data_IF_358599148754
#
_entry.id   IF_358599148754
#
_cell.length_a   1.000
_cell.length_b   1.000
_cell.length_c   1.000
_cell.angle_alpha   90.00
_cell.angle_beta   90.00
_cell.angle_gamma   90.00
#
_symmetry.space_group_name_H-M   'P 1'
#
loop_
_entity.id
_entity.type
_entity.pdbx_description
1 polymer ?
#
# COMPACT_ATOMS: atom_id res chain seq x y z
N UNK A 1 30.79 -12.35 -14.99
CA UNK A 1 30.43 -14.03 -14.89
C UNK A 1 29.27 -14.01 -13.86
N UNK A 2 28.44 -14.62 -14.96
CA UNK A 2 27.49 -15.88 -15.19
C UNK A 2 27.10 -16.01 -14.04
N UNK A 3 26.13 -16.50 -13.87
CA UNK A 3 25.01 -16.67 -14.58
C UNK A 3 23.52 -17.35 -13.91
N UNK A 4 22.36 -16.82 -14.33
CA UNK A 4 21.45 -18.31 -14.75
C UNK A 4 20.49 -18.33 -14.38
N UNK A 5 19.38 -18.66 -14.27
CA UNK A 5 18.29 -18.96 -14.78
C UNK A 5 17.34 -19.90 -14.44
N UNK A 6 15.73 -20.16 -14.07
CA UNK A 6 15.04 -20.76 -14.45
C UNK A 6 13.81 -20.48 -14.26
N UNK A 7 13.07 -19.95 -15.19
CA UNK A 7 12.08 -20.49 -16.66
C UNK A 7 11.41 -21.85 -15.98
N UNK A 8 9.95 -21.01 -16.46
CA UNK A 8 8.73 -21.37 -16.70
C UNK A 8 8.28 -22.66 -16.91
N UNK A 9 7.38 -23.62 -16.90
CA UNK A 9 6.61 -24.34 -17.26
C UNK A 9 5.10 -24.50 -17.50
N UNK A 10 4.81 -24.28 -18.84
CA UNK A 10 2.98 -24.54 -19.57
C UNK A 10 3.36 -25.84 -19.39
N UNK A 11 1.70 -26.09 -19.27
CA UNK A 11 1.34 -27.38 -19.93
C UNK A 11 -0.42 -27.32 -20.16
N UNK A 12 -0.34 -27.48 -21.37
CA UNK A 12 -1.67 -27.38 -22.11
C UNK A 12 -2.08 -28.76 -22.57
N UNK A 13 -2.87 -29.28 -22.27
CA UNK A 13 -3.48 -30.38 -23.19
C UNK A 13 -5.21 -30.65 -23.46
N UNK A 14 -5.16 -30.05 -24.62
CA UNK A 14 -6.28 -30.59 -25.15
C UNK A 14 -6.34 -31.91 -25.55
N UNK A 15 -7.52 -32.55 -25.62
CA UNK A 15 -7.62 -33.83 -26.58
C UNK A 15 -9.19 -33.60 -27.02
N UNK A 16 -9.21 -33.97 -28.15
CA UNK A 16 -10.46 -34.26 -29.06
C UNK A 16 -11.00 -35.26 -29.01
N UNK A 17 -12.50 -35.55 -28.91
CA UNK A 17 -13.74 -36.24 -29.41
C UNK A 17 -13.01 -37.20 -30.61
N UNK A 18 -13.31 -38.42 -30.78
CA UNK A 18 -14.08 -39.40 -32.06
C UNK A 18 -15.21 -39.91 -31.37
N UNK A 19 -15.87 -39.93 -32.55
CA UNK A 19 -16.86 -40.34 -32.82
C UNK A 19 -16.97 -41.72 -33.69
N UNK A 20 -17.93 -43.23 -32.93
CA UNK A 20 -17.66 -44.42 -34.27
C UNK A 20 -19.49 -44.56 -33.60
N UNK A 21 -20.16 -44.46 -34.68
CA UNK A 21 -21.64 -45.18 -34.89
C UNK A 21 -21.82 -46.63 -34.95
N UNK A 22 -22.52 -47.17 -34.47
CA UNK A 22 -23.06 -48.51 -34.94
C UNK A 22 -24.86 -48.59 -34.86
N UNK A 23 -25.68 -48.98 -35.44
CA UNK A 23 -26.31 -49.06 -35.69
C UNK A 23 -26.28 -50.66 -35.24
N UNK A 24 -27.96 -50.94 -35.07
CA UNK A 24 -28.46 -52.51 -34.73
C UNK A 24 -29.56 -52.46 -33.93
N UNK A 25 -30.60 -52.95 -34.86
CA UNK A 25 -31.95 -52.98 -34.48
C UNK A 25 -32.22 -54.46 -33.77
N UNK A 26 -33.20 -54.26 -33.08
CA UNK A 26 -33.94 -55.44 -32.70
C UNK A 26 -34.91 -55.36 -31.48
N UNK A 27 -36.11 -56.16 -31.85
CA UNK A 27 -37.41 -56.53 -31.43
C UNK A 27 -37.38 -56.80 -30.11
N UNK A 28 -38.11 -56.06 -29.26
CA UNK A 28 -38.77 -56.38 -28.23
C UNK A 28 -39.85 -56.90 -27.57
N UNK A 29 -40.11 -57.99 -27.25
CA UNK A 29 -41.56 -58.52 -26.42
C UNK A 29 -42.55 -57.89 -25.31
N UNK A 30 -43.55 -57.74 -25.67
CA UNK A 30 -44.03 -56.98 -24.34
C UNK A 30 -44.61 -57.12 -22.75
N UNK A 31 -43.76 -58.29 -22.79
CA UNK A 31 -43.57 -58.56 -21.16
C UNK A 31 -42.65 -58.12 -20.47
N UNK A 32 -41.86 -57.86 -20.88
CA UNK A 32 -40.32 -57.45 -20.90
C UNK A 32 -40.89 -55.76 -20.24
N UNK A 33 -41.10 -55.24 -20.81
CA UNK A 33 -41.84 -53.93 -20.69
C UNK A 33 -42.42 -53.07 -19.20
N UNK A 34 -42.97 -53.97 -18.71
CA UNK A 34 -43.66 -53.92 -17.67
C UNK A 34 -42.04 -53.72 -15.91
N UNK A 35 -41.61 -54.83 -16.04
CA UNK A 35 -40.73 -55.11 -15.02
C UNK A 35 -39.72 -54.11 -15.56
N UNK A 36 -39.69 -53.24 -16.42
CA UNK A 36 -38.57 -52.31 -16.96
C UNK A 36 -39.03 -50.71 -16.25
N UNK A 37 -40.61 -51.14 -16.44
CA UNK A 37 -40.43 -49.33 -15.78
C UNK A 37 -40.93 -49.31 -14.34
N UNK A 38 -41.21 -50.82 -13.54
CA UNK A 38 -40.49 -50.41 -11.82
C UNK A 38 -38.95 -50.42 -11.66
N UNK A 39 -38.28 -50.76 -12.35
CA UNK A 39 -36.78 -50.80 -11.82
C UNK A 39 -36.01 -49.42 -12.45
N UNK A 40 -36.93 -48.26 -13.61
CA UNK A 40 -36.64 -47.63 -14.10
C UNK A 40 -37.40 -45.78 -13.09
N UNK A 41 -38.55 -46.53 -12.36
CA UNK A 41 -39.29 -45.89 -11.25
C UNK A 41 -38.48 -45.84 -10.07
N UNK A 42 -37.71 -46.98 -9.73
CA UNK A 42 -36.49 -47.17 -8.06
C UNK A 42 -35.73 -46.40 -8.81
N UNK A 43 -34.94 -46.48 -9.66
CA UNK A 43 -33.53 -46.41 -9.77
C UNK A 43 -33.79 -44.27 -10.09
N UNK A 44 -34.90 -43.83 -10.35
CA UNK A 44 -35.21 -42.75 -10.75
C UNK A 44 -35.68 -41.57 -9.28
N UNK A 45 -36.08 -42.73 -8.12
CA UNK A 45 -36.40 -42.26 -6.57
C UNK A 45 -35.03 -42.17 -6.20
N UNK A 46 -33.92 -43.35 -6.33
CA UNK A 46 -32.84 -43.47 -5.76
C UNK A 46 -32.01 -42.26 -6.09
N UNK A 47 -31.64 -41.73 -7.09
CA UNK A 47 -31.18 -41.42 -7.90
C UNK A 47 -31.78 -39.04 -7.81
N UNK A 48 -32.71 -39.19 -7.32
CA UNK A 48 -33.09 -38.32 -6.57
C UNK A 48 -32.59 -38.04 -5.19
N UNK A 49 -32.78 -38.79 -4.61
CA UNK A 49 -32.67 -39.06 -2.97
C UNK A 49 -30.71 -38.35 -3.31
N UNK A 50 -29.84 -39.14 -3.97
CA UNK A 50 -28.90 -38.73 -4.31
C UNK A 50 -28.13 -37.09 -4.55
N UNK A 51 -28.73 -36.75 -5.44
CA UNK A 51 -28.87 -35.72 -5.72
C UNK A 51 -29.22 -34.53 -4.70
N UNK A 52 -30.20 -34.40 -4.08
CA UNK A 52 -30.29 -33.65 -2.85
C UNK A 52 -29.27 -33.81 -1.76
N UNK A 53 -29.09 -35.27 -1.55
CA UNK A 53 -28.08 -35.87 -0.35
C UNK A 53 -26.15 -34.62 -0.86
N UNK A 54 -26.22 -34.86 -1.95
CA UNK A 54 -24.97 -34.26 -2.33
C UNK A 54 -24.85 -33.08 -2.99
N UNK A 55 -26.35 -32.31 -3.03
CA UNK A 55 -26.26 -30.98 -3.25
C UNK A 55 -26.13 -30.44 -1.59
N UNK A 56 -27.08 -30.93 -0.67
CA UNK A 56 -26.99 -30.16 0.90
C UNK A 56 -25.72 -30.44 0.98
N UNK A 57 -24.65 -31.65 0.72
CA UNK A 57 -23.48 -31.26 1.28
C UNK A 57 -22.08 -30.76 0.49
N UNK A 58 -22.51 -30.60 -0.51
CA UNK A 58 -21.87 -29.02 -1.44
C UNK A 58 -22.53 -27.94 -0.66
N UNK A 59 -23.52 -27.83 -0.54
CA UNK A 59 -23.84 -26.81 -0.11
C UNK A 59 -23.48 -26.09 1.83
N UNK A 60 -23.09 -27.02 2.26
CA UNK A 60 -22.56 -27.02 3.87
C UNK A 60 -20.94 -26.78 3.49
N UNK A 61 -20.03 -27.12 2.54
CA UNK A 61 -19.04 -26.43 2.15
C UNK A 61 -18.53 -25.44 1.86
N UNK A 62 -19.77 -24.14 0.85
CA UNK A 62 -19.41 -22.80 0.89
C UNK A 62 -19.74 -21.91 1.84
N UNK A 63 -20.02 -22.38 3.11
CA UNK A 63 -20.49 -20.95 4.06
C UNK A 63 -19.33 -21.34 5.07
N UNK A 64 -18.13 -21.69 4.69
CA UNK A 64 -17.03 -21.46 5.79
C UNK A 64 -15.98 -20.92 4.72
N UNK A 65 -16.14 -20.11 3.91
CA UNK A 65 -14.69 -19.17 3.67
C UNK A 65 -15.13 -18.04 4.91
N UNK A 66 -13.89 -18.59 5.90
CA UNK A 66 -13.67 -17.96 7.14
C UNK A 66 -12.79 -16.67 6.66
N UNK A 67 -13.18 -15.44 6.21
CA UNK A 67 -12.39 -14.24 6.39
C UNK A 67 -11.18 -14.62 6.59
N UNK A 68 -10.37 -15.34 6.22
CA UNK A 68 -8.33 -15.44 6.59
C UNK A 68 -8.49 -14.15 6.81
N UNK A 69 -7.96 -14.07 8.43
CA UNK A 69 -7.56 -12.41 8.12
C UNK A 69 -6.12 -12.57 7.70
N UNK A 70 -5.84 -11.63 7.12
CA UNK A 70 -4.41 -11.36 6.88
C UNK A 70 -3.81 -11.60 7.79
N UNK A 71 -3.38 -12.39 8.22
CA UNK A 71 -1.81 -12.52 9.03
C UNK A 71 -0.40 -12.39 8.44
N UNK A 72 -0.14 -11.22 9.24
CA UNK A 72 1.45 -10.84 8.42
C UNK A 72 2.36 -11.87 9.17
N UNK A 73 3.15 -12.49 8.34
CA UNK A 73 4.32 -13.34 8.85
C UNK A 73 5.52 -12.77 9.00
N UNK A 74 5.51 -11.65 9.01
CA UNK A 74 6.67 -10.51 10.14
C UNK A 74 5.80 -8.98 10.08
N UNK A 75 7.16 -8.61 10.51
CA UNK A 75 6.54 -6.93 10.80
C UNK A 75 7.46 -6.13 9.84
N UNK A 76 8.20 -6.76 9.01
CA UNK A 76 8.88 -6.39 7.55
C UNK A 76 7.83 -6.58 6.24
N UNK A 77 7.34 -7.32 6.49
CA UNK A 77 6.15 -7.51 5.30
C UNK A 77 4.89 -6.63 5.57
N UNK A 78 4.76 -6.29 6.79
CA UNK A 78 3.73 -5.02 7.60
C UNK A 78 4.02 -3.63 7.10
N UNK A 79 5.17 -3.41 7.13
CA UNK A 79 6.03 -2.03 7.12
C UNK A 79 6.05 -1.79 5.47
N UNK A 80 6.25 -3.06 4.60
CA UNK A 80 6.61 -2.75 3.03
C UNK A 80 5.43 -2.77 2.48
N UNK A 81 4.30 -3.52 3.49
CA UNK A 81 3.13 -3.43 2.40
C UNK A 81 2.45 -1.69 2.57
N UNK A 82 2.73 -1.23 4.18
CA UNK A 82 2.19 0.21 4.94
C UNK A 82 2.76 1.73 3.51
N UNK A 83 4.08 1.50 3.57
CA UNK A 83 5.11 2.00 2.06
C UNK A 83 4.12 2.08 0.67
N UNK A 84 3.89 1.18 0.32
CA UNK A 84 2.93 0.42 -0.89
C UNK A 84 1.53 1.10 -0.93
N UNK A 85 0.89 1.41 0.32
CA UNK A 85 -0.18 1.78 0.10
C UNK A 85 -0.86 3.23 -0.30
N UNK A 86 0.69 4.17 -0.05
CA UNK A 86 0.56 5.51 -1.13
C UNK A 86 1.10 5.38 -1.96
N UNK A 87 1.97 4.78 -2.26
CA UNK A 87 3.42 4.76 -3.24
C UNK A 87 2.78 4.41 -4.76
N UNK A 88 2.31 3.02 -4.75
CA UNK A 88 1.92 2.04 -5.62
C UNK A 88 3.68 2.07 -6.30
N UNK A 89 3.33 1.53 -7.51
CA UNK A 89 4.79 1.58 -8.47
C UNK A 89 5.09 3.41 -8.77
N UNK A 90 3.89 4.08 -8.99
CA UNK A 90 4.00 5.44 -9.26
C UNK A 90 2.80 6.07 -9.07
N UNK A 91 2.35 7.40 -8.89
CA UNK A 91 1.54 7.77 -8.27
C UNK A 91 1.71 8.98 -8.77
N UNK A 92 0.46 10.60 -8.52
CA UNK A 92 0.07 11.56 -8.53
C UNK A 92 -1.09 11.95 -7.56
N UNK A 93 -0.64 13.12 -6.74
CA UNK A 93 -1.71 13.25 -5.86
C UNK A 93 -1.28 14.74 -5.63
N UNK A 94 -2.47 15.05 -5.51
CA UNK A 94 -2.92 17.11 -5.18
C UNK A 94 -2.99 16.94 -3.00
N UNK A 95 -2.38 17.83 -2.88
CA UNK A 95 -2.31 17.79 -1.11
C UNK A 95 -2.39 19.01 -0.64
N UNK A 96 -2.87 19.11 0.44
CA UNK A 96 -2.85 20.06 1.26
C UNK A 96 -2.19 20.56 2.38
N UNK A 97 -1.29 20.91 2.77
CA UNK A 97 -0.79 21.11 4.10
C UNK A 97 -0.95 22.23 4.61
N UNK A 98 -1.94 22.19 6.21
CA UNK A 98 -1.64 23.37 7.51
C UNK A 98 -0.72 22.74 8.42
N UNK A 99 0.13 24.51 8.51
CA UNK A 99 0.98 23.70 9.41
C UNK A 99 0.77 25.23 10.94
N UNK A 100 0.45 24.96 11.94
CA UNK A 100 0.36 25.39 13.17
C UNK A 100 1.46 25.59 13.88
N UNK A 101 1.66 26.66 14.49
CA UNK A 101 2.71 26.63 15.28
C UNK A 101 2.55 28.18 16.60
N UNK A 102 2.68 27.92 17.65
CA UNK A 102 2.50 29.20 18.63
C UNK A 102 2.66 30.47 17.79
N UNK A 103 3.32 30.77 17.20
CA UNK A 103 3.98 32.18 16.21
C UNK A 103 3.11 32.44 14.58
N UNK A 104 3.01 31.31 14.01
CA UNK A 104 2.15 31.39 12.89
C UNK A 104 1.38 30.27 12.28
N UNK A 105 0.25 30.31 11.19
CA UNK A 105 -0.78 29.33 10.82
C UNK A 105 0.02 29.81 9.05
N UNK A 106 0.18 28.38 8.78
CA UNK A 106 0.45 28.62 7.15
C UNK A 106 -0.44 26.90 6.20
N UNK A 107 -0.63 27.21 5.38
CA UNK A 107 -1.57 26.81 4.23
C UNK A 107 -1.27 26.46 3.31
N UNK A 108 -0.51 25.34 2.71
CA UNK A 108 0.08 25.28 1.12
C UNK A 108 -0.75 23.89 0.35
N UNK A 109 -0.96 24.47 -0.90
CA UNK A 109 -1.24 23.45 -2.13
C UNK A 109 -0.25 22.94 -2.70
N UNK A 110 0.19 21.92 -2.46
CA UNK A 110 0.90 21.17 -3.60
C UNK A 110 1.00 19.52 -4.55
N UNK A 111 1.48 19.56 -5.02
CA UNK A 111 1.22 18.22 -5.90
C UNK A 111 2.51 17.55 -5.96
N UNK A 112 2.53 16.50 -5.95
CA UNK A 112 3.28 15.29 -5.69
C UNK A 112 3.00 14.43 -6.68
N UNK A 113 4.41 13.70 -7.01
CA UNK A 113 4.38 12.62 -7.95
C UNK A 113 5.67 11.71 -7.90
N UNK A 114 5.08 10.58 -7.46
CA UNK A 114 6.41 9.46 -7.35
C UNK A 114 6.82 8.35 -8.26
N UNK A 115 8.10 7.71 -8.54
CA UNK A 115 7.84 6.66 -9.53
C UNK A 115 8.77 5.34 -8.61
N UNK A 116 8.32 4.34 -7.96
CA UNK A 116 8.93 3.01 -7.11
C UNK A 116 9.44 3.91 -6.08
N UNK A 117 10.28 3.49 -5.06
CA UNK A 117 10.99 3.77 -3.87
C UNK A 117 11.59 5.35 -4.14
N UNK A 118 12.72 5.13 -5.02
CA UNK A 118 13.56 6.28 -4.99
C UNK A 118 13.00 7.51 -5.42
N UNK A 119 11.82 7.90 -6.52
CA UNK A 119 11.69 8.89 -6.89
C UNK A 119 10.96 9.84 -6.60
N UNK A 120 10.43 10.94 -5.94
CA UNK A 120 9.73 12.17 -5.98
C UNK A 120 9.81 13.16 -6.25
N UNK A 121 8.85 13.83 -6.68
CA UNK A 121 8.86 14.83 -6.70
C UNK A 121 7.44 16.05 -6.27
N UNK A 122 7.75 17.05 -5.50
CA UNK A 122 6.75 17.93 -5.14
C UNK A 122 6.90 19.36 -5.44
N UNK A 123 6.07 20.05 -5.70
CA UNK A 123 5.52 21.61 -5.96
C UNK A 123 4.84 22.50 -5.48
N UNK A 124 4.71 23.27 -4.75
CA UNK A 124 3.95 24.31 -4.30
C UNK A 124 3.22 24.75 -5.82
N UNK A 125 1.68 24.82 -5.27
CA UNK A 125 1.06 25.55 -6.02
C UNK A 125 0.28 26.96 -5.40
N UNK A 126 0.16 27.12 -4.31
CA UNK A 126 -0.40 28.16 -3.33
C UNK A 126 0.15 28.03 -1.99
N UNK A 127 0.64 28.94 -1.59
CA UNK A 127 0.13 30.45 -1.86
C UNK A 127 1.43 31.04 -3.23
N UNK A 128 0.66 31.81 -3.53
CA UNK A 128 1.45 32.85 -4.89
C UNK A 128 2.42 33.58 -4.82
N UNK A 129 2.77 33.48 -3.19
CA UNK A 129 4.28 33.92 -2.99
C UNK A 129 5.36 32.81 -2.37
N UNK A 130 4.59 31.51 -2.50
CA UNK A 130 5.53 30.24 -2.38
C UNK A 130 5.26 29.46 -3.56
N UNK A 131 4.61 29.87 -4.56
CA UNK A 131 4.64 28.97 -5.87
C UNK A 131 5.68 28.83 -6.73
N UNK A 132 5.53 27.31 -7.23
CA UNK A 132 6.81 26.73 -7.78
C UNK A 132 8.41 26.37 -7.18
N UNK A 133 7.99 26.83 -5.72
CA UNK A 133 9.42 26.21 -4.88
C UNK A 133 8.68 24.44 -4.81
N UNK A 134 9.89 23.83 -4.84
CA UNK A 134 9.48 22.64 -5.39
C UNK A 134 11.09 21.55 -5.06
N UNK A 135 10.96 20.51 -4.52
CA UNK A 135 11.42 19.48 -4.19
C UNK A 135 11.45 18.18 -4.75
N UNK A 136 12.84 17.41 -5.06
CA UNK A 136 12.86 16.50 -6.02
C UNK A 136 13.79 15.26 -5.17
N UNK A 137 13.67 14.54 -4.93
CA UNK A 137 14.26 13.22 -4.09
C UNK A 137 14.51 12.33 -5.12
N UNK A 138 15.59 11.69 -5.34
CA UNK A 138 16.48 10.37 -5.90
C UNK A 138 17.37 10.07 -5.04
N UNK A 139 16.59 8.25 -4.54
CA UNK A 139 17.40 7.96 -3.82
C UNK A 139 17.26 8.59 -2.25
N UNK A 140 18.87 8.48 -1.90
CA UNK A 140 18.57 9.26 -0.65
C UNK A 140 19.25 10.57 -0.82
N UNK A 141 19.26 11.66 -2.15
CA UNK A 141 19.54 12.90 -2.31
C UNK A 141 18.16 13.16 -2.30
N UNK A 142 18.57 14.88 -2.49
CA UNK A 142 17.51 15.94 -2.20
C UNK A 142 17.90 16.76 -2.76
N UNK A 143 16.86 17.84 -3.41
CA UNK A 143 16.80 18.80 -3.83
C UNK A 143 16.24 19.69 -3.58
N UNK A 144 16.25 21.08 -3.85
CA UNK A 144 15.02 21.59 -3.35
C UNK A 144 15.24 23.64 -4.71
N UNK A 145 13.83 23.35 -5.20
CA UNK A 145 14.23 24.74 -6.13
C UNK A 145 13.46 25.50 -5.66
N UNK A 146 14.28 27.49 -5.69
CA UNK A 146 13.87 28.29 -5.21
C UNK A 146 13.80 29.11 -6.42
N UNK A 147 12.38 29.66 -6.87
CA UNK A 147 12.04 30.27 -8.01
C UNK A 147 12.12 31.58 -7.97
N UNK A 148 12.30 32.41 -6.45
CA UNK A 148 12.62 33.78 -6.36
C UNK A 148 14.16 34.19 -6.92
N UNK A 149 15.05 33.31 -6.38
CA UNK A 149 16.99 33.32 -7.11
C UNK A 149 16.99 32.31 -7.85
N UNK A 150 16.19 31.51 -8.58
CA UNK A 150 16.26 30.75 -9.72
C UNK A 150 17.33 29.70 -9.46
N UNK A 151 17.36 29.38 -7.83
CA UNK A 151 18.64 28.25 -7.81
C UNK A 151 17.99 26.97 -7.26
N UNK A 152 18.69 25.97 -8.00
CA UNK A 152 18.49 24.83 -7.18
C UNK A 152 19.73 24.28 -6.35
N UNK A 153 19.12 24.19 -4.84
CA UNK A 153 20.18 23.87 -3.76
C UNK A 153 20.02 22.58 -3.54
N UNK A 154 21.03 21.27 -3.44
CA UNK A 154 21.18 20.04 -3.19
C UNK A 154 21.42 20.57 -1.42
N UNK A 155 20.39 19.34 -0.79
CA UNK A 155 20.38 19.45 1.23
C UNK A 155 21.35 18.32 0.91
N UNK A 156 22.05 18.93 1.46
CA UNK A 156 23.64 18.19 2.64
C UNK A 156 22.38 17.33 3.64
N UNK A 157 23.94 16.55 4.02
CA UNK A 157 23.03 14.99 5.09
C UNK A 157 22.81 16.34 6.31
N UNK A 158 23.71 17.07 6.23
CA UNK A 158 23.48 17.64 7.95
C UNK A 158 22.52 18.48 7.99
N UNK A 159 21.80 18.66 7.12
CA UNK A 159 20.17 19.39 6.81
C UNK A 159 19.20 18.26 6.79
N UNK A 160 19.05 16.88 6.61
CA UNK A 160 18.33 16.14 6.49
C UNK A 160 17.23 16.02 7.71
N UNK A 161 17.78 16.43 8.72
CA UNK A 161 17.12 16.38 9.71
C UNK A 161 16.55 17.68 10.19
N UNK A 162 16.19 18.97 8.54
CA UNK A 162 15.26 19.92 9.21
C UNK A 162 13.96 19.85 8.54
N UNK A 163 13.37 21.02 8.52
CA UNK A 163 12.22 21.32 8.63
C UNK A 163 11.88 21.13 7.22
N UNK A 164 10.98 20.26 6.38
CA UNK A 164 10.24 20.34 4.93
C UNK A 164 9.57 20.99 4.45
N UNK A 165 9.43 22.02 4.13
CA UNK A 165 8.88 23.35 3.97
C UNK A 165 8.00 23.74 5.29
N UNK A 166 9.15 24.01 6.29
CA UNK A 166 8.60 24.36 7.72
C UNK A 166 7.61 23.92 8.44
N UNK A 167 7.58 22.70 7.58
CA UNK A 167 6.48 21.84 8.59
C UNK A 167 7.26 20.78 9.39
N UNK A 168 6.55 20.13 10.64
CA UNK A 168 6.68 19.13 11.27
C UNK A 168 7.58 18.02 10.91
N UNK A 169 6.96 17.76 9.24
CA UNK A 169 7.95 16.90 8.75
C UNK A 169 9.47 17.31 8.49
N UNK A 170 10.37 16.51 8.85
CA UNK A 170 11.84 16.55 7.91
C UNK A 170 12.20 16.27 6.97
N UNK A 171 13.22 16.87 5.97
CA UNK A 171 13.48 16.50 4.82
C UNK A 171 14.29 14.56 4.68
N UNK A 172 14.52 14.04 5.88
CA UNK A 172 14.86 12.77 6.05
C UNK A 172 13.36 11.96 6.25
N UNK A 173 12.29 12.17 7.07
CA UNK A 173 11.09 11.78 6.37
C UNK A 173 10.59 11.34 5.19
N UNK A 174 10.93 12.04 4.03
CA UNK A 174 10.83 12.28 2.75
C UNK A 174 11.46 11.01 2.10
N UNK A 175 12.79 10.76 2.61
CA UNK A 175 13.96 10.31 1.41
C UNK A 175 13.80 8.74 2.37
N UNK A 176 13.71 8.86 3.74
CA UNK A 176 14.43 7.51 4.15
C UNK A 176 12.77 6.48 4.71
N UNK A 177 11.40 7.03 4.18
CA UNK A 177 10.42 6.48 4.28
C UNK A 177 10.51 4.65 3.91
N UNK A 178 11.00 4.64 2.66
CA UNK A 178 10.95 3.38 1.74
C UNK A 178 12.08 2.69 2.36
N UNK A 179 12.91 3.18 3.07
CA UNK A 179 14.11 2.12 3.42
C UNK A 179 13.97 1.51 4.71
N UNK A 180 12.70 1.72 5.54
CA UNK A 180 12.68 1.37 7.13
C UNK A 180 13.31 -0.31 7.49
N UNK A 181 12.80 -0.73 6.68
CA UNK A 181 13.16 -2.84 6.70
C UNK A 181 14.50 -2.58 6.39
N UNK A 182 15.38 -1.96 5.94
CA UNK A 182 16.81 -2.05 5.58
C UNK A 182 17.38 -1.00 6.52
N UNK A 183 16.99 -0.75 8.03
CA UNK A 183 17.20 0.32 8.43
C UNK A 183 17.15 -0.33 9.62
N UNK A 184 15.83 -0.86 10.19
CA UNK A 184 15.77 -1.12 11.15
C UNK A 184 15.82 -2.73 11.31
N UNK A 185 15.30 -3.46 12.53
CA UNK A 185 14.98 -4.31 13.11
C UNK A 185 13.69 -4.36 13.57
N UNK A 186 12.68 -5.12 12.79
CA UNK A 186 11.18 -5.01 12.96
C UNK A 186 11.05 -5.81 13.85
N UNK A 187 9.84 -5.76 15.29
CA UNK A 187 8.79 -6.96 16.00
C UNK A 187 7.79 -6.33 15.80
N UNK A 188 6.75 -7.85 15.77
CA UNK A 188 5.28 -7.19 15.71
C UNK A 188 4.94 -8.21 16.31
N UNK A 189 4.12 -7.42 17.17
CA UNK A 189 2.69 -8.10 18.19
C UNK A 189 1.25 -7.81 17.74
N UNK A 190 0.86 -9.20 17.79
CA UNK A 190 -0.24 -9.23 17.50
C UNK A 190 -1.67 -8.57 18.91
N UNK A 191 -2.29 -7.89 18.61
CA UNK A 191 -3.35 -7.71 19.26
C UNK A 191 -4.71 -8.12 18.90
N UNK A 192 -5.64 -7.90 19.46
CA UNK A 192 -7.11 -8.36 18.81
C UNK A 192 -7.55 -7.57 18.00
N UNK A 193 -7.78 -5.89 17.71
CA UNK A 193 -7.88 -5.37 16.56
C UNK A 193 -6.83 -4.74 15.67
N UNK A 194 -5.97 -5.14 16.14
CA UNK A 194 -4.30 -4.14 16.12
C UNK A 194 -3.35 -5.05 15.88
N UNK A 195 -1.93 -4.71 14.78
CA UNK A 195 -1.06 -4.70 15.38
C UNK A 195 0.18 -3.94 15.56
N UNK A 196 0.86 -4.25 16.57
CA UNK A 196 2.01 -3.10 17.24
C UNK A 196 3.26 -3.66 16.16
N UNK A 197 3.71 -2.59 15.45
CA UNK A 197 5.17 -2.80 14.56
C UNK A 197 6.17 -2.24 15.84
N UNK A 198 7.34 -2.51 15.96
CA UNK A 198 8.44 -2.12 16.59
C UNK A 198 9.73 -2.01 16.16
N UNK A 199 9.74 -1.13 15.34
CA UNK A 199 11.36 -0.51 14.62
C UNK A 199 12.59 -0.24 15.41
N UNK A 200 13.73 -1.09 15.55
CA UNK A 200 14.89 -0.50 16.91
C UNK A 200 15.81 -0.36 15.28
N UNK A 201 16.66 0.78 15.32
CA UNK A 201 18.00 1.05 14.55
C UNK A 201 18.71 -0.42 14.62
N UNK A 202 19.19 -0.75 13.54
CA UNK A 202 20.10 -1.21 13.40
C UNK A 202 21.47 -0.30 13.65
N UNK A 203 22.68 -1.63 14.10
CA UNK A 203 24.10 -0.56 14.60
C UNK A 203 24.93 0.30 13.31
N UNK A 204 24.59 -0.16 12.51
CA UNK A 204 24.88 1.03 11.11
C UNK A 204 23.89 2.19 10.88
N UNK A 205 22.88 2.34 11.64
CA UNK A 205 22.10 3.13 11.08
C UNK A 205 21.87 4.50 11.63
N UNK A 206 22.26 5.41 10.67
CA UNK A 206 22.65 7.15 11.33
C UNK A 206 21.38 7.33 11.13
N UNK A 207 20.63 7.55 13.21
CA UNK A 207 19.59 8.17 12.93
C UNK A 207 19.30 9.16 14.35
N UNK A 208 18.48 9.47 14.52
CA UNK A 208 18.10 9.90 15.50
C UNK A 208 16.86 9.82 16.65
N UNK A 209 16.60 8.72 15.91
CA UNK A 209 15.29 7.94 16.43
C UNK A 209 15.86 6.23 17.15
N UNK A 210 15.52 6.63 18.48
CA UNK A 210 15.88 5.19 19.53
C UNK A 210 14.76 4.34 19.18
N UNK A 211 13.45 4.46 18.22
CA UNK A 211 12.55 3.85 18.14
C UNK A 211 11.64 4.55 17.09
N UNK A 212 11.04 4.07 16.44
CA UNK A 212 9.59 4.01 15.64
C UNK A 212 8.92 2.87 16.08
N UNK A 213 7.42 3.17 16.28
CA UNK A 213 6.15 1.91 16.29
C UNK A 213 4.63 2.51 15.71
N UNK A 214 4.45 1.54 15.10
CA UNK A 214 3.20 1.60 14.30
C UNK A 214 2.14 0.92 14.94
N UNK A 215 1.06 1.56 14.83
CA UNK A 215 -0.01 0.71 15.23
C UNK A 215 -0.61 0.68 14.13
N UNK A 216 -1.22 -0.35 13.89
CA UNK A 216 -1.95 -0.44 12.14
C UNK A 216 -3.47 -1.52 12.59
N UNK A 217 -4.54 -0.85 12.38
CA UNK A 217 -5.59 -1.60 12.47
C UNK A 217 -5.91 -2.64 11.52
N UNK A 218 -6.37 -3.63 11.67
CA UNK A 218 -6.59 -5.22 11.22
C UNK A 218 -7.53 -5.13 9.87
N UNK A 219 -8.68 -4.59 10.39
CA UNK A 219 -10.01 -4.50 9.66
C UNK A 219 -10.55 -3.16 9.61
N UNK A 220 -10.56 -2.19 8.42
CA UNK A 220 -9.62 -2.42 7.58
C UNK A 220 -7.88 -2.50 7.62
N UNK A 221 -6.58 -2.90 6.99
CA UNK A 221 -5.83 -2.79 7.24
C UNK A 221 -4.71 -1.62 6.79
N UNK A 222 -5.01 -0.58 8.08
CA UNK A 222 -4.44 1.03 7.69
C UNK A 222 -3.58 1.35 8.43
N UNK A 223 -2.97 1.89 8.76
CA UNK A 223 -2.29 2.86 9.94
C UNK A 223 -2.89 3.35 10.41
N UNK A 224 -3.20 3.52 11.77
CA UNK A 224 -3.49 4.31 12.87
C UNK A 224 -2.36 5.41 13.49
N UNK A 225 -1.66 5.10 14.21
CA UNK A 225 -0.83 6.32 14.39
C UNK A 225 0.77 5.42 14.53
N UNK A 226 1.85 6.16 13.85
CA UNK A 226 3.44 5.99 14.13
C UNK A 226 4.31 7.17 15.20
N UNK A 227 4.84 6.66 16.04
CA UNK A 227 5.44 7.27 17.24
C UNK A 227 6.53 7.29 17.06
N UNK A 228 7.44 8.44 17.26
CA UNK A 228 8.87 8.35 17.12
C UNK A 228 9.48 8.64 18.59
N UNK A 229 10.53 7.92 18.81
CA UNK A 229 10.90 8.07 20.07
C UNK A 229 12.26 8.21 20.14
N UNK A 230 13.14 9.29 21.03
CA UNK A 230 14.38 9.17 21.39
C UNK A 230 15.46 8.00 21.66
N UNK A 231 16.29 8.50 21.65
CA UNK A 231 17.23 7.09 22.22
C UNK A 231 17.15 6.98 23.89
N UNK A 232 16.48 7.86 24.39
CA UNK A 232 16.14 7.88 25.76
C UNK A 232 15.24 6.93 26.12
N UNK A 233 14.16 6.75 25.04
CA UNK A 233 12.60 6.25 24.95
C UNK A 233 11.55 7.31 25.28
N UNK A 234 11.80 8.63 25.14
CA UNK A 234 10.91 9.46 25.14
C UNK A 234 10.30 9.79 23.82
N UNK A 235 9.28 9.51 23.67
CA UNK A 235 7.72 10.12 22.62
C UNK A 235 8.22 11.01 22.28
N UNK A 236 8.87 11.78 21.09
CA UNK A 236 9.45 13.00 20.59
C UNK A 236 7.42 13.65 19.84
N UNK A 237 7.52 12.81 18.91
CA UNK A 237 6.51 13.31 17.71
C UNK A 237 5.29 11.79 17.36
N UNK A 238 3.95 12.25 17.02
CA UNK A 238 3.25 11.43 16.61
C UNK A 238 2.59 11.62 15.50
N UNK A 239 2.46 10.60 14.28
CA UNK A 239 1.94 10.95 13.12
C UNK A 239 0.72 9.98 13.48
N UNK A 240 -0.36 10.50 13.36
CA UNK A 240 -1.82 10.12 13.26
C UNK A 240 -2.82 10.19 11.74
N UNK A 241 -3.38 9.03 11.77
CA UNK A 241 -3.87 8.98 10.01
C UNK A 241 -5.49 8.80 10.35
N UNK A 242 -5.85 9.07 9.61
CA UNK A 242 -7.42 9.73 9.79
C UNK A 242 -8.68 9.69 8.36
N UNK A 243 -9.43 10.19 8.40
CA UNK A 243 -10.54 10.60 7.05
C UNK A 243 -10.29 9.22 6.18
N UNK A 244 -10.68 7.79 6.16
CA UNK A 244 -10.46 7.19 5.33
C UNK A 244 -11.47 7.42 4.10
N UNK A 245 -10.79 7.29 2.73
CA UNK A 245 -11.33 7.97 1.86
C UNK A 245 -11.06 6.83 0.39
N UNK A 246 -12.12 6.62 -0.53
CA UNK A 246 -11.65 5.93 -1.62
C UNK A 246 -10.73 6.70 -2.76
N UNK A 247 -9.62 6.26 -3.06
CA UNK A 247 -8.73 6.52 -4.48
C UNK A 247 -8.65 5.05 -5.19
N UNK A 248 -9.10 5.65 -6.46
CA UNK A 248 -9.10 4.18 -7.49
C UNK A 248 -9.60 3.07 -6.57
N UNK A 249 -9.09 1.87 -6.55
CA UNK A 249 -9.34 0.54 -5.91
C UNK A 249 -9.04 0.46 -4.41
N UNK A 250 -8.53 1.51 -4.22
CA UNK A 250 -7.30 1.62 -2.82
C UNK A 250 -8.49 2.25 -1.63
N UNK A 251 -8.32 1.73 -0.32
CA UNK A 251 -9.27 2.33 0.44
C UNK A 251 -8.16 3.17 1.62
N UNK A 252 -7.66 4.21 1.79
CA UNK A 252 -6.86 4.80 3.03
C UNK A 252 -7.20 6.17 3.28
N UNK A 253 -6.65 6.44 4.45
CA UNK A 253 -6.97 7.13 5.49
C UNK A 253 -5.83 8.47 4.60
N UNK A 254 -7.04 9.49 4.10
CA UNK A 254 -6.45 10.97 3.44
C UNK A 254 -5.82 11.84 4.22
N UNK A 255 -6.09 11.73 5.58
CA UNK A 255 -5.53 12.75 6.17
C UNK A 255 -4.35 11.99 7.49
N UNK A 256 -3.58 12.73 6.99
CA UNK A 256 -1.95 12.73 8.04
C UNK A 256 -1.54 13.92 9.39
N UNK A 257 -1.70 13.73 10.33
CA UNK A 257 -1.28 14.39 11.11
C UNK A 257 -0.62 14.35 12.05
N UNK A 258 0.99 15.46 12.16
CA UNK A 258 2.08 15.28 12.67
C UNK A 258 1.82 16.15 13.53
N UNK A 259 2.25 16.29 15.20
CA UNK A 259 2.10 16.22 15.93
C UNK A 259 3.50 16.18 16.68
N UNK A 260 4.05 17.63 17.27
CA UNK A 260 5.37 17.77 17.65
C UNK A 260 5.02 17.29 19.43
N UNK A 261 5.45 16.42 20.27
CA UNK A 261 5.16 16.16 21.66
C UNK A 261 6.07 17.04 22.41
N UNK A 262 7.59 17.98 21.95
CA UNK A 262 8.34 18.99 22.75
C UNK A 262 8.70 19.52 22.11
N UNK A 263 7.20 19.99 21.30
CA UNK A 263 6.90 21.64 21.27
C UNK A 263 5.56 21.78 21.15
N UNK A 264 4.53 22.28 22.23
CA UNK A 264 3.33 22.72 22.51
C UNK A 264 2.74 23.36 21.14
N UNK A 265 2.17 23.04 20.95
CA UNK A 265 1.33 23.67 20.09
C UNK A 265 1.61 23.67 18.57
N UNK A 266 2.94 22.84 18.16
CA UNK A 266 3.13 22.21 17.25
C UNK A 266 2.53 21.72 16.45
N UNK A 267 1.87 21.28 15.33
CA UNK A 267 0.87 20.53 14.04
C UNK A 267 1.34 20.86 12.91
N UNK A 268 1.13 19.67 12.03
CA UNK A 268 1.15 19.71 10.92
C UNK A 268 0.24 18.63 10.19
N UNK A 269 -0.71 19.14 9.16
CA UNK A 269 -1.41 18.17 8.97
C UNK A 269 -1.55 18.53 7.13
N UNK A 270 -1.75 16.99 6.65
CA UNK A 270 -1.67 16.85 5.12
C UNK A 270 -2.85 16.25 5.02
N UNK A 271 -3.45 16.70 4.05
CA UNK A 271 -4.43 16.30 3.17
C UNK A 271 -4.39 15.99 1.81
N UNK A 272 -4.93 14.40 1.57
CA UNK A 272 -5.18 14.14 0.49
C UNK A 272 -6.53 14.90 -0.27
N UNK A 273 -6.61 16.05 -1.26
CA UNK A 273 -7.44 16.27 -2.80
C UNK A 273 -7.79 14.96 -3.26
N UNK A 274 -6.47 14.82 -3.89
CA UNK A 274 -6.31 13.95 -5.03
C UNK A 274 -5.38 12.61 -5.04
N UNK A 275 -5.75 11.50 -5.00
CA UNK A 275 -4.59 10.28 -5.27
C UNK A 275 -5.01 9.45 -6.64
N UNK A 276 -3.65 9.54 -7.64
CA UNK A 276 -4.10 8.07 -8.08
C UNK A 276 -2.83 7.21 -8.43
N UNK A 277 -3.29 6.10 -8.23
CA UNK A 277 -2.02 5.45 -8.26
C UNK A 277 -1.45 4.40 -9.56
N UNK A 278 -0.68 4.04 -9.61
CA UNK A 278 -0.16 3.61 -11.01
C UNK A 278 -0.44 4.23 -12.18
N UNK A 279 0.18 5.39 -12.21
CA UNK A 279 -0.27 6.22 -13.31
C UNK A 279 0.75 6.07 -13.73
N UNK A 280 0.88 6.29 -15.60
CA UNK A 280 2.32 6.71 -16.10
C UNK A 280 2.71 8.38 -16.06
N UNK A 281 3.92 8.31 -14.97
CA UNK A 281 4.26 8.87 -14.47
C UNK A 281 5.72 9.50 -15.41
N UNK A 282 6.06 10.36 -16.96
CA UNK A 282 7.05 10.54 -17.24
C UNK A 282 8.41 10.76 -16.75
N UNK A 283 9.28 9.62 -16.64
CA UNK A 283 10.43 9.85 -15.97
C UNK A 283 11.68 11.03 -15.87
N UNK A 284 11.66 12.18 -17.21
CA UNK A 284 12.02 13.63 -17.04
C UNK A 284 11.69 14.11 -15.94
N UNK A 285 10.39 14.32 -15.51
CA UNK A 285 9.55 14.74 -13.82
C UNK A 285 10.83 14.81 -12.89
N UNK A 286 11.46 13.30 -12.75
CA UNK A 286 12.60 13.38 -11.66
C UNK A 286 13.70 14.12 -12.26
N UNK A 287 14.31 14.88 -13.13
CA UNK A 287 15.23 15.53 -13.76
C UNK A 287 15.79 16.84 -12.56
N UNK A 288 16.78 17.18 -12.69
CA UNK A 288 17.29 18.67 -12.45
C UNK A 288 16.83 19.81 -13.60
N UNK A 289 16.90 19.20 -14.62
CA UNK A 289 16.22 20.37 -15.51
C UNK A 289 14.74 20.51 -15.53
N UNK A 290 13.74 19.60 -15.21
CA UNK A 290 12.48 19.38 -15.20
C UNK A 290 12.06 20.30 -13.50
N UNK A 291 13.12 19.97 -12.56
CA UNK A 291 12.70 20.82 -11.37
C UNK A 291 12.79 22.20 -11.61
N UNK A 292 14.17 23.10 -12.61
CA UNK A 292 13.77 24.27 -12.99
C UNK A 292 12.52 24.90 -13.57
N UNK A 293 11.66 23.75 -14.26
CA UNK A 293 10.75 24.36 -14.76
C UNK A 293 9.66 25.49 -13.99
N UNK A 294 9.60 26.57 -14.56
CA UNK A 294 8.62 27.10 -13.92
C UNK A 294 7.44 26.94 -14.80
N UNK A 295 6.49 26.21 -14.38
CA UNK A 295 4.96 26.31 -15.11
C UNK A 295 4.35 27.52 -13.56
#
# INVERSE_FOLDING_TARGET
MMGQRGVVLFCLSKIRSVRLGRFASDLTDPFDAQKDRRSRQKARQRNRWSRIVVAFVLATHVALATAESTRFESGSALIDYLDQLYQGQSSEAQMVMEIKTPDYERRLVFKGMTQGDDYAYFQILEPKKDRGIASLMRGEEMWNFLPKINRVVKVPPSMMMNSWMGSDFTNDDLVKQSTLTDLYDVDLEEKEETYLVTLLPKQATVTVWGKISFEVTKDPLLPKTQTYFDEKGDAIRVLRFSDIRQFGERLLPSKMEMTSLRKPGHQTVITYDTLALDVDVPSETFTLQYLRRRR
#
